data_IF_841075922128
#
_entry.id   IF_841075922128
#
_cell.length_a   1.000
_cell.length_b   1.000
_cell.length_c   1.000
_cell.angle_alpha   90.00
_cell.angle_beta   90.00
_cell.angle_gamma   90.00
#
_symmetry.space_group_name_H-M   'P 1'
#
loop_
_entity.id
_entity.type
_entity.pdbx_description
1 polymer ?
#
# COMPACT_ATOMS: atom_id res chain seq x y z
N UNK A 1 14.54 14.57 8.42
CA UNK A 1 13.37 13.49 7.34
C UNK A 1 12.29 14.29 6.32
N UNK A 2 12.33 15.33 6.43
CA UNK A 2 11.29 16.51 5.77
C UNK A 2 11.52 16.22 3.99
N UNK A 3 12.44 15.85 3.33
CA UNK A 3 12.68 15.54 2.02
C UNK A 3 13.72 13.92 1.71
N UNK A 4 13.21 13.11 2.47
CA UNK A 4 12.94 12.11 2.28
C UNK A 4 12.02 10.86 3.06
N UNK A 5 11.87 10.33 2.09
CA UNK A 5 10.09 9.07 2.23
C UNK A 5 10.97 8.17 2.83
N UNK A 6 10.46 7.18 3.67
CA UNK A 6 11.00 6.15 4.10
C UNK A 6 9.97 4.81 4.11
N UNK A 7 9.69 3.89 3.34
CA UNK A 7 8.88 3.35 3.06
C UNK A 7 9.50 1.28 3.39
N UNK A 8 8.83 0.87 4.06
CA UNK A 8 8.97 -0.60 4.30
C UNK A 8 7.38 -1.63 3.77
N UNK A 9 7.90 -2.18 3.37
CA UNK A 9 6.68 -2.85 2.86
C UNK A 9 7.61 -4.46 2.91
N UNK A 10 6.44 -5.33 1.95
CA UNK A 10 6.69 -6.84 1.68
C UNK A 10 5.66 -6.83 0.90
N UNK A 11 5.71 -8.48 0.13
CA UNK A 11 5.14 -8.60 -1.26
C UNK A 11 3.89 -9.34 -0.44
N UNK A 12 3.52 -9.81 0.77
CA UNK A 12 2.37 -10.70 1.15
C UNK A 12 2.62 -10.31 2.86
N UNK A 13 1.33 -10.28 3.33
CA UNK A 13 1.34 -10.84 5.30
C UNK A 13 1.25 -12.17 5.53
N UNK A 14 1.18 -12.92 6.48
CA UNK A 14 0.99 -14.14 6.77
C UNK A 14 -0.25 -14.29 7.65
N UNK A 15 -0.97 -15.61 7.11
CA UNK A 15 -2.42 -16.12 7.24
C UNK A 15 -2.13 -16.29 8.71
N UNK A 16 -3.48 -16.16 9.75
CA UNK A 16 -3.03 -16.89 11.29
C UNK A 16 -3.33 -18.30 10.74
N UNK A 17 -3.70 -18.91 10.40
CA UNK A 17 -3.12 -20.46 9.60
C UNK A 17 -1.86 -20.28 8.84
N UNK A 18 -2.02 -22.17 9.38
CA UNK A 18 -0.63 -23.17 8.74
C UNK A 18 -0.96 -23.41 7.45
N UNK A 19 0.21 -23.21 6.42
CA UNK A 19 0.35 -24.01 5.24
C UNK A 19 0.30 -24.88 5.39
N UNK A 20 -0.60 -26.00 4.44
CA UNK A 20 -0.78 -27.04 4.60
C UNK A 20 0.48 -27.69 4.26
N UNK A 21 0.49 -28.82 4.89
CA UNK A 21 2.46 -29.72 5.09
C UNK A 21 3.63 -29.31 5.62
N UNK A 22 3.51 -27.80 5.96
CA UNK A 22 4.81 -27.40 6.45
C UNK A 22 4.27 -26.77 8.33
N UNK A 23 5.33 -26.16 9.14
CA UNK A 23 5.25 -25.56 10.32
C UNK A 23 4.53 -24.70 10.40
N UNK A 24 5.43 -23.37 9.36
CA UNK A 24 5.04 -22.01 8.65
C UNK A 24 3.14 -21.79 8.78
N UNK A 25 3.17 -20.53 8.46
CA UNK A 25 1.60 -19.47 8.42
C UNK A 25 1.99 -19.31 6.84
N UNK A 26 0.85 -19.61 6.19
CA UNK A 26 0.78 -19.36 4.95
C UNK A 26 1.04 -17.75 4.76
N UNK A 27 1.02 -17.80 3.22
CA UNK A 27 1.06 -16.14 2.78
C UNK A 27 -0.25 -15.55 2.50
N UNK A 28 -0.22 -13.32 3.04
CA UNK A 28 -1.79 -13.43 3.39
C UNK A 28 -1.60 -12.16 1.86
N UNK A 29 -2.27 -12.53 0.81
CA UNK A 29 -2.40 -11.41 0.12
C UNK A 29 -3.03 -10.41 0.41
N UNK A 30 -4.28 -10.83 1.25
CA UNK A 30 -5.56 -9.97 1.42
C UNK A 30 -5.62 -9.39 2.89
N UNK A 31 -4.51 -9.08 3.33
CA UNK A 31 -3.86 -8.21 4.37
C UNK A 31 -2.79 -8.58 4.74
N UNK A 32 -1.76 -6.97 4.89
CA UNK A 32 -0.75 -7.34 5.52
C UNK A 32 -0.21 -5.66 5.92
N UNK A 33 0.88 -5.52 6.61
CA UNK A 33 1.07 -3.90 7.17
C UNK A 33 2.73 -3.55 6.05
N UNK A 34 2.35 -2.27 5.89
CA UNK A 34 3.28 -1.32 5.48
C UNK A 34 3.54 -0.13 5.90
N UNK A 35 4.82 0.14 6.42
CA UNK A 35 4.65 1.38 7.08
C UNK A 35 5.44 2.59 5.95
N UNK A 36 5.18 3.93 6.67
CA UNK A 36 6.16 4.95 5.85
C UNK A 36 6.46 5.98 7.37
N UNK A 37 7.66 6.74 6.65
CA UNK A 37 7.53 7.70 7.95
C UNK A 37 8.68 9.19 6.96
N UNK A 38 8.34 9.97 7.54
CA UNK A 38 9.09 11.57 6.97
C UNK A 38 8.09 11.83 6.03
N UNK A 39 8.87 12.55 4.86
CA UNK A 39 8.13 13.86 3.63
C UNK A 39 7.01 13.87 3.78
N UNK A 40 6.12 14.57 4.90
CA UNK A 40 4.74 14.97 4.48
C UNK A 40 3.87 13.56 5.30
N UNK A 41 4.12 12.72 5.75
CA UNK A 41 3.18 11.77 6.73
C UNK A 41 3.37 12.19 8.13
N UNK A 42 1.74 12.04 7.87
CA UNK A 42 1.60 12.51 9.76
C UNK A 42 2.28 10.97 10.58
N UNK A 43 3.07 11.28 11.41
CA UNK A 43 3.54 10.17 12.59
C UNK A 43 2.81 9.76 13.33
N UNK A 44 3.09 8.57 14.32
CA UNK A 44 1.93 7.81 14.95
C UNK A 44 0.84 7.65 14.78
N UNK A 45 0.39 7.64 13.15
CA UNK A 45 -1.03 6.86 13.48
C UNK A 45 -1.08 5.06 12.51
N UNK A 46 -2.21 4.80 12.71
CA UNK A 46 -2.43 3.84 12.18
C UNK A 46 -3.71 3.82 10.68
N UNK A 47 -3.66 3.54 9.65
CA UNK A 47 -5.00 3.60 8.83
C UNK A 47 -5.30 2.07 8.42
N UNK A 48 -6.54 1.39 8.85
CA UNK A 48 -6.95 0.42 7.82
C UNK A 48 -6.81 -0.73 9.17
N UNK A 49 -7.84 -1.81 9.02
CA UNK A 49 -7.83 -2.80 10.09
C UNK A 49 -8.18 -4.32 9.26
N UNK A 50 -7.65 -5.33 9.75
CA UNK A 50 -8.26 -6.76 9.34
C UNK A 50 -9.64 -6.66 9.42
N UNK A 51 -10.03 -7.89 9.57
CA UNK A 51 -11.75 -8.87 10.21
C UNK A 51 -10.96 -9.54 11.47
N UNK A 52 -11.89 -9.65 12.48
CA UNK A 52 -11.45 -9.85 13.47
C UNK A 52 -10.36 -11.92 13.72
N UNK A 53 -10.33 -11.50 13.07
CA UNK A 53 -9.69 -13.03 12.30
C UNK A 53 -8.02 -12.86 11.75
N UNK A 54 -8.25 -11.70 11.36
CA UNK A 54 -6.86 -11.42 10.47
C UNK A 54 -6.27 -11.98 9.42
N UNK A 55 -7.39 -12.04 8.43
CA UNK A 55 -7.66 -13.07 7.06
C UNK A 55 -8.00 -11.66 6.33
N UNK A 56 -8.33 -11.06 6.07
CA UNK A 56 -9.18 -9.87 5.52
C UNK A 56 -8.63 -8.44 5.43
N UNK A 57 -8.25 -7.60 5.07
CA UNK A 57 -8.45 -6.44 5.09
C UNK A 57 -10.24 -6.29 5.28
N UNK A 58 -10.43 -5.46 5.80
CA UNK A 58 -11.61 -4.86 6.39
C UNK A 58 -12.29 -3.43 6.76
N UNK A 59 -11.30 -2.88 7.60
CA UNK A 59 -11.61 -1.22 7.83
C UNK A 59 -11.18 -0.23 6.63
N UNK A 60 -11.10 0.64 6.34
CA UNK A 60 -10.23 1.69 5.85
C UNK A 60 -9.40 0.85 4.40
N UNK A 61 -10.00 -0.14 4.05
CA UNK A 61 -9.32 -1.24 2.91
C UNK A 61 -8.22 -0.17 2.08
N UNK A 62 -7.01 -0.38 2.22
CA UNK A 62 -6.17 0.33 1.04
C UNK A 62 -5.33 -1.00 -0.32
N UNK A 63 -5.59 -0.43 -1.38
CA UNK A 63 -5.15 -1.84 -2.13
C UNK A 63 -3.81 -1.01 -2.55
N UNK A 64 -2.92 -1.82 -3.50
CA UNK A 64 -1.24 -1.30 -3.64
C UNK A 64 -1.42 -0.46 -4.44
N UNK A 65 -3.25 -0.59 -5.32
CA UNK A 65 -2.50 0.80 -6.39
C UNK A 65 -2.85 2.31 -5.53
N UNK A 66 -3.58 2.43 -4.08
CA UNK A 66 -3.97 3.31 -3.39
C UNK A 66 -2.22 3.87 -2.55
N UNK A 67 -1.59 2.49 -2.09
CA UNK A 67 0.01 2.82 -1.80
C UNK A 67 0.92 3.46 -2.65
N UNK A 68 0.83 3.21 -4.00
CA UNK A 68 1.77 3.97 -4.85
C UNK A 68 1.17 5.16 -5.80
N UNK A 69 -0.01 5.19 -5.12
CA UNK A 69 -0.55 6.57 -5.43
C UNK A 69 0.05 7.43 -4.38
N UNK A 70 -0.49 6.90 -3.13
CA UNK A 70 0.30 7.71 -2.17
C UNK A 70 1.82 8.32 -2.12
N UNK A 71 2.27 7.17 -2.49
CA UNK A 71 3.93 7.65 -3.14
C UNK A 71 4.37 8.52 -3.56
N UNK A 72 3.50 8.21 -5.33
CA UNK A 72 3.71 8.98 -6.20
C UNK A 72 3.34 10.70 -5.86
N UNK A 73 2.34 10.86 -5.17
CA UNK A 73 2.07 12.25 -4.45
C UNK A 73 2.87 12.73 -3.70
N UNK A 74 3.38 11.66 -2.60
CA UNK A 74 4.28 12.57 -1.68
C UNK A 74 5.92 12.69 -2.63
N UNK A 75 6.21 12.20 -3.63
CA UNK A 75 7.61 12.78 -4.64
C UNK A 75 6.87 13.85 -4.78
N UNK A 76 5.34 14.52 -5.20
CA UNK A 76 5.14 15.49 -5.76
C UNK A 76 5.00 15.18 -7.37
N UNK A 77 4.27 13.94 -8.13
CA UNK A 77 3.98 13.21 -9.28
C UNK A 77 2.71 13.20 -9.30
N UNK A 78 1.22 13.43 -10.03
CA UNK A 78 -0.18 12.98 -9.80
C UNK A 78 -0.20 11.47 -10.66
N UNK A 79 -0.14 10.34 -9.50
CA UNK A 79 -0.41 9.44 -10.68
C UNK A 79 -1.24 8.83 -11.58
N UNK A 80 -2.32 10.02 -11.82
CA UNK A 80 -3.00 10.41 -12.98
C UNK A 80 -2.81 11.00 -13.99
N UNK A 81 -2.22 11.45 -14.52
CA UNK A 81 -1.00 12.70 -15.27
C UNK A 81 0.37 11.95 -15.87
N UNK A 82 0.80 11.32 -14.87
CA UNK A 82 1.82 10.65 -14.52
C UNK A 82 1.84 9.13 -15.95
N UNK A 83 2.44 9.11 -17.01
CA UNK A 83 1.77 8.00 -18.16
C UNK A 83 2.83 7.72 -18.93
N UNK A 84 3.30 6.26 -19.47
CA UNK A 84 4.55 5.72 -20.10
C UNK A 84 3.42 4.78 -21.42
N UNK A 85 4.15 5.61 -22.31
CA UNK A 85 3.72 4.83 -23.50
C UNK A 85 4.49 3.56 -23.50
N UNK A 86 3.60 2.41 -23.84
CA UNK A 86 3.55 0.71 -23.87
C UNK A 86 2.97 0.22 -25.01
N UNK A 87 3.29 -0.45 -26.29
CA UNK A 87 2.30 -1.45 -26.54
C UNK A 87 1.09 -0.60 -27.27
N UNK A 88 1.04 0.45 -27.37
CA UNK A 88 0.30 1.55 -28.49
C UNK A 88 -0.72 2.03 -27.44
N UNK A 89 -0.39 2.35 -26.12
CA UNK A 89 -1.17 3.05 -25.00
C UNK A 89 -0.64 4.06 -24.28
N UNK A 90 -1.12 4.58 -23.51
CA UNK A 90 -0.39 5.26 -22.87
C UNK A 90 -1.10 4.82 -21.29
N UNK A 91 0.28 4.37 -20.41
CA UNK A 91 -0.14 3.33 -19.22
C UNK A 91 -0.45 4.12 -18.17
N UNK A 92 -0.57 4.54 -17.10
CA UNK A 92 -0.27 4.66 -15.87
C UNK A 92 0.40 3.93 -14.59
N UNK A 93 0.75 4.04 -13.46
CA UNK A 93 1.99 3.39 -12.76
C UNK A 93 0.50 2.83 -11.99
N UNK A 94 0.07 3.13 -11.66
CA UNK A 94 -1.59 2.78 -10.75
C UNK A 94 -2.51 2.38 -11.97
N UNK A 95 -2.04 1.51 -13.05
CA UNK A 95 -3.16 1.19 -13.89
C UNK A 95 -4.62 2.42 -13.96
N UNK A 96 -5.61 1.89 -13.91
CA UNK A 96 -7.10 3.02 -13.99
C UNK A 96 -7.50 2.88 -12.41
N UNK A 97 -6.76 2.28 -11.42
CA UNK A 97 -7.21 2.42 -10.26
C UNK A 97 -6.10 3.53 -9.34
N UNK A 98 -6.48 3.53 -7.77
CA UNK A 98 -5.93 4.20 -6.49
C UNK A 98 -6.29 5.40 -6.46
N UNK A 99 -6.01 5.79 -5.01
CA UNK A 99 -6.67 7.26 -4.56
C UNK A 99 -5.52 7.50 -3.57
N UNK A 100 -5.30 8.85 -3.30
CA UNK A 100 -4.24 8.94 -2.49
C UNK A 100 -4.85 8.82 -0.90
N UNK A 101 -4.04 8.25 -0.37
CA UNK A 101 -4.22 8.06 1.39
C UNK A 101 -4.02 9.42 1.80
N UNK A 102 -5.00 10.30 2.05
CA UNK A 102 -5.12 11.62 2.56
C UNK A 102 -5.00 11.56 3.87
N UNK A 103 -5.08 10.40 4.44
CA UNK A 103 -5.65 10.46 6.03
C UNK A 103 -4.27 10.12 6.54
N UNK A 104 -3.13 10.00 5.86
CA UNK A 104 -2.24 10.04 6.56
C UNK A 104 -0.71 10.88 6.24
N UNK A 105 -1.70 11.71 5.09
CA UNK A 105 -0.81 13.02 5.15
C UNK A 105 -0.45 13.89 6.62
N UNK A 106 0.20 14.76 6.35
CA UNK A 106 0.06 15.55 7.78
C UNK A 106 -0.31 16.86 6.94
#
# INVERSE_FOLDING_TARGET
LNDVLVVWCTEFGRMPTHQQGTSGRDHNPDAFTTWMMGAGIQGGVSHGETDDFGRRAAVDVTSVYDFYATVLHLLGLDHEKLTYYHNGAKRRLTDVHGHVIDRILA
#
